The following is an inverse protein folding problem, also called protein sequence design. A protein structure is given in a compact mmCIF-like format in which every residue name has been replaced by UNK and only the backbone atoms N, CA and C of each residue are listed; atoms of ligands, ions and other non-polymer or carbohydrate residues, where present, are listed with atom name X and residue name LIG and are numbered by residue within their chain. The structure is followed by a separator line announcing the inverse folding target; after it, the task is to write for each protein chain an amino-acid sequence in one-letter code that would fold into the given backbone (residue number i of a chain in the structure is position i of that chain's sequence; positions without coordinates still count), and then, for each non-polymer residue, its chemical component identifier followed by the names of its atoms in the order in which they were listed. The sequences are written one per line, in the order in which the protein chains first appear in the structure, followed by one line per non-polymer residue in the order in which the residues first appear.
data_IF_700776800947
#
_entry.id   IF_700776800947
#
_cell.length_a   1.000
_cell.length_b   1.000
_cell.length_c   1.000
_cell.angle_alpha   90.00
_cell.angle_beta   90.00
_cell.angle_gamma   90.00
#
_symmetry.space_group_name_H-M   'P 1'
#
loop_
_entity.id
_entity.type
_entity.pdbx_description
1 polymer ?
#
# COMPACT_ATOMS: atom_id res chain seq x y z
N UNK A 1 17.34 -22.46 -27.89
CA UNK A 1 16.54 -22.53 -26.88
C UNK A 1 17.27 -21.56 -25.34
N UNK A 2 16.33 -20.27 -24.98
CA UNK A 2 17.06 -19.94 -24.20
C UNK A 2 15.35 -19.19 -23.02
N UNK A 3 15.38 -20.91 -22.12
CA UNK A 3 14.49 -20.80 -20.96
C UNK A 3 15.13 -19.64 -20.14
N UNK A 4 15.26 -18.25 -19.59
CA UNK A 4 16.05 -17.83 -18.67
C UNK A 4 15.75 -18.33 -17.72
N UNK A 5 16.07 -18.49 -16.58
CA UNK A 5 16.12 -18.41 -14.91
C UNK A 5 15.80 -17.32 -14.74
N UNK A 6 14.69 -16.84 -14.03
CA UNK A 6 14.63 -15.91 -13.01
C UNK A 6 13.21 -16.24 -12.17
N UNK A 7 13.56 -16.21 -11.10
CA UNK A 7 12.73 -15.73 -9.67
C UNK A 7 12.36 -17.50 -9.24
N UNK A 8 13.17 -18.06 -8.56
CA UNK A 8 12.80 -18.61 -7.17
C UNK A 8 12.19 -17.43 -6.37
N UNK A 9 11.43 -17.72 -5.35
CA UNK A 9 10.59 -16.51 -4.10
C UNK A 9 9.76 -16.31 -3.94
N UNK A 10 8.76 -16.91 -2.96
CA UNK A 10 8.26 -16.21 -2.01
C UNK A 10 8.47 -16.88 -1.07
N UNK A 11 9.87 -17.15 -0.18
CA UNK A 11 9.87 -17.88 0.85
C UNK A 11 9.91 -16.45 1.92
N UNK A 12 9.14 -16.33 2.61
CA UNK A 12 9.25 -15.29 3.77
C UNK A 12 7.92 -14.26 4.12
N UNK A 13 6.59 -15.04 4.16
CA UNK A 13 5.54 -14.69 4.62
C UNK A 13 5.33 -14.08 5.71
N UNK A 14 6.81 -13.55 6.45
CA UNK A 14 6.24 -12.75 7.84
C UNK A 14 7.60 -11.58 8.14
N UNK A 15 7.60 -10.94 6.99
CA UNK A 15 8.62 -9.73 7.51
C UNK A 15 7.91 -9.20 6.27
N UNK A 16 7.14 -7.97 7.19
CA UNK A 16 6.27 -6.62 6.28
C UNK A 16 7.99 -5.86 5.97
N UNK A 17 8.28 -5.89 4.73
CA UNK A 17 9.58 -5.16 4.07
C UNK A 17 8.99 -4.13 3.45
N UNK A 18 9.72 -2.87 3.20
CA UNK A 18 9.39 -1.27 2.92
C UNK A 18 8.82 -1.82 1.82
N UNK A 19 9.26 -2.76 0.65
CA UNK A 19 8.94 -2.99 -0.87
C UNK A 19 7.52 -3.28 -0.41
N UNK A 20 7.01 -4.46 0.56
CA UNK A 20 5.95 -5.03 0.23
C UNK A 20 4.70 -4.01 0.42
N UNK A 21 4.86 -3.13 1.18
CA UNK A 21 4.15 -1.80 1.89
C UNK A 21 3.97 -0.65 0.57
N UNK A 22 5.40 -0.65 -0.14
CA UNK A 22 4.85 0.03 -1.03
C UNK A 22 4.00 -0.53 -2.24
N UNK A 23 4.18 -1.70 -2.59
CA UNK A 23 3.28 -2.88 -3.54
C UNK A 23 2.07 -2.76 -3.00
N UNK A 24 1.29 -2.89 -1.90
CA UNK A 24 -0.19 -2.90 -1.00
C UNK A 24 -0.10 -1.37 -1.00
N UNK A 25 0.50 -0.40 -1.05
CA UNK A 25 0.59 1.44 -1.29
C UNK A 25 0.31 1.58 -2.59
N UNK A 26 0.75 0.87 -3.42
CA UNK A 26 0.68 1.27 -4.82
C UNK A 26 -1.10 0.84 -5.55
N UNK A 27 -1.68 -0.91 -4.95
CA UNK A 27 -2.52 -1.42 -5.23
C UNK A 27 -3.61 -0.53 -4.77
N UNK A 28 -3.62 0.02 -3.47
CA UNK A 28 -4.65 0.52 -2.74
C UNK A 28 -4.46 2.04 -3.53
N UNK A 29 -3.76 2.49 -4.13
CA UNK A 29 -3.82 3.70 -4.89
C UNK A 29 -4.85 3.35 -6.26
N UNK A 30 -4.12 2.40 -6.98
CA UNK A 30 -5.11 2.54 -8.23
C UNK A 30 -6.62 1.72 -7.95
N UNK A 31 -6.78 1.17 -6.57
CA UNK A 31 -8.11 0.95 -6.54
C UNK A 31 -9.03 2.46 -5.94
N UNK A 32 -7.97 3.20 -5.34
CA UNK A 32 -8.48 4.72 -5.29
C UNK A 32 -9.05 5.19 -6.57
N UNK A 33 -7.81 5.22 -7.60
CA UNK A 33 -8.19 5.82 -8.82
C UNK A 33 -9.46 5.45 -9.28
N UNK A 34 -10.05 3.96 -9.79
CA UNK A 34 -10.77 3.58 -9.89
C UNK A 34 -12.19 3.69 -9.67
N UNK A 35 -12.39 4.15 -8.28
CA UNK A 35 -13.57 4.57 -7.24
C UNK A 35 -13.56 6.53 -7.74
N UNK A 36 -12.51 7.04 -7.33
CA UNK A 36 -12.33 8.21 -8.15
C UNK A 36 -12.54 8.54 -9.45
N UNK A 37 -12.41 7.69 -10.11
CA UNK A 37 -12.82 7.49 -11.99
C UNK A 37 -14.16 7.53 -12.29
N UNK A 38 -15.17 7.02 -10.87
CA UNK A 38 -16.52 6.97 -11.12
C UNK A 38 -16.93 8.30 -10.91
N UNK A 39 -18.36 9.05 -11.73
CA UNK A 39 -18.43 10.17 -11.21
C UNK A 39 -19.60 9.70 -9.80
N UNK A 40 -19.92 8.84 -9.86
CA UNK A 40 -21.25 8.63 -9.00
C UNK A 40 -20.28 7.28 -7.61
N UNK A 41 -20.17 7.63 -7.02
CA UNK A 41 -19.52 7.00 -5.57
C UNK A 41 -20.68 6.65 -5.04
N UNK A 42 -21.34 4.69 -5.19
CA UNK A 42 -21.96 4.66 -3.86
C UNK A 42 -21.83 4.81 -2.58
N UNK A 43 -22.62 4.90 -1.67
CA UNK A 43 -22.14 4.79 -0.43
C UNK A 43 -21.03 4.17 0.35
N UNK A 44 -21.05 2.42 -0.62
CA UNK A 44 -20.23 1.65 -0.23
C UNK A 44 -18.76 1.95 -0.59
N UNK A 45 -19.09 2.85 -1.92
CA UNK A 45 -17.65 3.07 -2.53
C UNK A 45 -16.94 4.21 -1.56
N UNK A 46 -17.79 5.21 -1.29
CA UNK A 46 -17.34 6.10 -0.55
C UNK A 46 -16.44 5.71 0.88
N UNK A 47 -17.42 4.56 1.60
CA UNK A 47 -16.53 3.93 2.63
C UNK A 47 -15.31 3.57 2.29
N UNK A 48 -15.64 2.73 1.23
CA UNK A 48 -14.23 2.09 0.64
C UNK A 48 -12.94 3.12 0.12
N UNK A 49 -13.35 4.22 -0.11
CA UNK A 49 -12.55 5.82 -0.10
C UNK A 49 -11.48 6.33 0.96
N UNK A 50 -12.94 6.30 2.26
CA UNK A 50 -12.34 6.34 3.40
C UNK A 50 -11.34 5.34 3.94
N UNK A 51 -12.05 4.14 4.02
CA UNK A 51 -10.88 3.04 4.05
C UNK A 51 -9.50 2.91 2.87
N UNK A 52 -9.38 3.21 2.05
CA UNK A 52 -8.53 2.56 1.31
C UNK A 52 -7.26 3.85 1.60
N UNK A 53 -7.85 5.14 2.45
CA UNK A 53 -7.22 6.37 2.63
C UNK A 53 -6.72 6.02 3.59
N UNK A 54 -7.17 5.59 4.90
CA UNK A 54 -6.52 4.80 6.10
C UNK A 54 -5.67 4.26 6.06
N UNK A 55 -5.82 2.94 5.32
CA UNK A 55 -4.88 1.96 4.73
C UNK A 55 -3.59 2.52 4.51
N UNK A 56 -3.76 3.59 3.54
CA UNK A 56 -2.42 4.49 2.83
C UNK A 56 -1.99 4.58 3.70
N UNK A 57 -2.98 5.64 4.74
CA UNK A 57 -1.79 6.43 5.79
C UNK A 57 -1.52 5.80 6.56
N UNK A 58 -1.82 4.69 7.03
CA UNK A 58 -1.50 3.28 8.30
C UNK A 58 -0.06 2.51 7.54
N UNK A 59 0.19 2.52 6.36
CA UNK A 59 0.94 1.88 5.58
C UNK A 59 1.99 3.02 5.32
N UNK A 60 2.46 4.17 5.32
CA UNK A 60 2.36 5.04 5.22
C UNK A 60 3.45 5.12 6.53
N UNK A 61 2.75 5.13 7.91
CA UNK A 61 3.24 5.25 9.27
C UNK A 61 4.44 4.02 9.05
N UNK A 62 3.66 3.20 9.17
CA UNK A 62 4.78 1.69 8.89
C UNK A 62 5.98 1.88 8.51
N UNK A 63 5.92 2.28 7.22
CA UNK A 63 7.23 2.53 6.62
C UNK A 63 8.50 3.44 7.26
N UNK A 64 7.14 5.13 7.59
CA UNK A 64 8.34 5.66 8.21
C UNK A 64 8.49 5.30 9.60
N UNK A 65 7.89 4.64 10.21
CA UNK A 65 8.75 3.74 11.82
C UNK A 65 9.55 2.90 11.30
N UNK A 66 10.08 2.17 10.05
CA UNK A 66 10.59 1.10 9.75
C UNK A 66 11.96 1.88 9.34
N UNK A 67 11.89 3.37 8.42
CA UNK A 67 12.79 3.71 8.09
C UNK A 67 13.38 4.88 8.67
N UNK A 68 12.95 5.28 10.18
CA UNK A 68 13.26 6.17 10.90
C UNK A 68 13.43 5.28 12.22
N UNK A 69 14.70 5.36 12.70
CA UNK A 69 15.61 4.80 14.00
C UNK A 69 15.49 6.15 14.92
N UNK A 70 14.93 7.05 14.76
CA UNK A 70 14.25 8.09 15.84
C UNK A 70 14.25 9.44 15.62
N UNK A 71 12.88 9.89 14.71
CA UNK A 71 12.24 10.90 15.10
C UNK A 71 10.81 10.75 14.78
N UNK A 72 10.05 10.91 15.96
CA UNK A 72 8.49 11.64 15.80
C UNK A 72 8.52 12.73 15.13
N UNK A 73 7.63 12.47 14.05
CA UNK A 73 6.62 13.65 14.07
C UNK A 73 5.12 13.35 13.25
N UNK A 74 4.23 13.43 13.89
CA UNK A 74 2.97 13.20 13.56
C UNK A 74 2.79 14.66 12.82
N UNK A 75 2.14 14.39 12.16
CA UNK A 75 1.58 16.29 11.15
C UNK A 75 0.09 15.84 10.43
N UNK A 76 -0.49 16.74 10.98
CA UNK A 76 -2.63 16.20 11.09
C UNK A 76 -3.17 16.86 10.35
#
# INVERSE_FOLDING_TARGET
MQTAKFTELPESASIPSIYRLEQEHSLYARRLETLRAKLFLTEAEKMEEVRLKKLKLSLKDEMERLRRPGARVSEH
#
